data_IF_072473858646
#
_entry.id   IF_072473858646
#
_cell.length_a   1.000
_cell.length_b   1.000
_cell.length_c   1.000
_cell.angle_alpha   90.00
_cell.angle_beta   90.00
_cell.angle_gamma   90.00
#
_symmetry.space_group_name_H-M   'P 1'
#
loop_
_entity.id
_entity.type
_entity.pdbx_description
1 polymer ?
#
# COMPACT_ATOMS: atom_id res chain seq x y z
N UNK A 1 -21.44 -25.63 22.25
CA UNK A 1 -20.38 -24.64 22.91
C UNK A 1 -20.98 -23.01 21.91
N UNK A 2 -20.26 -22.35 22.99
CA UNK A 2 -20.20 -21.04 22.37
C UNK A 2 -19.26 -21.24 21.20
N UNK A 3 -19.49 -20.40 20.18
CA UNK A 3 -17.98 -20.62 19.15
C UNK A 3 -17.61 -19.09 19.30
N UNK A 4 -16.45 -19.75 20.55
CA UNK A 4 -15.28 -18.51 21.02
C UNK A 4 -14.11 -18.39 19.47
N UNK A 5 -15.18 -17.23 18.79
CA UNK A 5 -14.21 -16.60 18.14
C UNK A 5 -13.29 -15.50 18.65
N UNK A 6 -12.28 -16.07 18.43
CA UNK A 6 -10.99 -14.76 18.99
C UNK A 6 -10.61 -13.73 17.64
N UNK A 7 -10.16 -12.77 18.72
CA UNK A 7 -9.45 -11.57 18.17
C UNK A 7 -8.20 -12.35 17.09
N UNK A 8 -8.37 -11.96 15.48
CA UNK A 8 -7.61 -12.23 14.76
C UNK A 8 -6.07 -11.62 14.74
N UNK A 9 -6.11 -10.40 15.49
CA UNK A 9 -4.39 -9.67 15.93
C UNK A 9 -3.74 -10.25 17.26
N UNK A 10 -4.65 -10.07 17.95
CA UNK A 10 -4.31 -10.52 19.54
C UNK A 10 -4.56 -11.62 20.65
N UNK A 11 -5.55 -12.40 20.11
CA UNK A 11 -6.10 -13.65 20.50
C UNK A 11 -7.06 -13.83 21.73
N UNK A 12 -7.21 -12.53 22.09
CA UNK A 12 -8.19 -11.91 22.83
C UNK A 12 -9.87 -12.66 22.34
N UNK A 13 -10.73 -13.24 23.42
CA UNK A 13 -11.59 -14.19 23.11
C UNK A 13 -12.95 -12.98 22.60
N UNK A 14 -13.66 -12.79 21.92
CA UNK A 14 -14.80 -11.97 21.24
C UNK A 14 -16.31 -12.73 21.43
N UNK A 15 -16.03 -13.47 22.89
CA UNK A 15 -17.80 -14.27 23.16
C UNK A 15 -18.54 -12.81 23.76
N UNK A 16 -18.48 -11.38 23.89
CA UNK A 16 -19.05 -10.73 24.47
C UNK A 16 -19.26 -9.57 23.62
N UNK A 17 -19.22 -10.05 22.29
CA UNK A 17 -18.93 -9.29 21.09
C UNK A 17 -19.88 -9.47 19.90
N UNK A 18 -20.02 -8.73 18.60
CA UNK A 18 -21.13 -9.08 18.00
C UNK A 18 -20.25 -10.10 16.98
N UNK A 19 -21.27 -11.30 16.60
CA UNK A 19 -21.13 -12.71 16.35
C UNK A 19 -20.23 -12.69 14.82
N UNK A 20 -19.83 -11.60 14.16
CA UNK A 20 -19.05 -11.28 12.98
C UNK A 20 -18.03 -10.61 13.45
N UNK A 21 -17.78 -10.09 14.41
CA UNK A 21 -16.20 -9.11 14.60
C UNK A 21 -14.92 -10.29 14.65
N UNK A 22 -13.97 -9.65 14.30
CA UNK A 22 -12.88 -9.94 13.48
C UNK A 22 -11.97 -9.59 14.66
N UNK A 23 -12.01 -8.58 15.62
CA UNK A 23 -11.25 -7.66 16.56
C UNK A 23 -11.54 -7.37 17.28
N UNK A 24 -11.23 -7.31 18.46
CA UNK A 24 -11.50 -7.39 19.64
C UNK A 24 -11.56 -5.68 20.48
N UNK A 25 -10.76 -4.72 19.12
CA UNK A 25 -10.89 -3.18 19.49
C UNK A 25 -10.61 -2.55 17.99
N UNK A 26 -10.88 -1.28 18.00
CA UNK A 26 -10.27 -0.64 17.03
C UNK A 26 -8.91 -0.31 16.96
N UNK A 27 -7.94 0.20 17.94
CA UNK A 27 -7.16 -0.08 17.70
C UNK A 27 -6.28 -2.07 17.28
N UNK A 28 -6.86 -2.96 17.56
CA UNK A 28 -6.31 -3.99 17.13
C UNK A 28 -6.98 -3.87 14.86
N UNK A 29 -7.81 -3.04 15.23
CA UNK A 29 -8.58 -3.29 13.62
C UNK A 29 -7.62 -2.58 12.98
N UNK A 30 -6.77 -1.55 13.75
CA UNK A 30 -5.93 -0.47 12.71
C UNK A 30 -4.65 -1.19 12.47
N UNK A 31 -3.71 -2.04 13.91
CA UNK A 31 -2.95 -2.71 13.43
C UNK A 31 -2.91 -3.53 12.18
N UNK A 32 -4.05 -4.51 12.57
CA UNK A 32 -4.11 -5.29 11.21
C UNK A 32 -4.01 -4.57 9.98
N UNK A 33 -4.84 -3.35 9.51
CA UNK A 33 -4.87 -2.63 8.42
C UNK A 33 -3.56 -2.19 8.02
N UNK A 34 -2.74 -1.82 9.05
CA UNK A 34 -1.69 -1.33 9.00
C UNK A 34 -0.60 -2.70 8.52
N UNK A 35 -0.84 -3.70 9.11
CA UNK A 35 0.45 -4.80 8.64
C UNK A 35 0.23 -5.15 7.15
N UNK A 36 -1.52 -4.85 6.61
CA UNK A 36 -1.93 -5.24 5.85
C UNK A 36 -1.75 -4.19 4.31
N UNK A 37 -1.19 -3.22 4.74
CA UNK A 37 -0.36 -2.03 4.39
C UNK A 37 1.31 -2.27 3.03
N UNK A 38 0.98 -2.44 2.21
CA UNK A 38 2.71 -2.38 1.65
C UNK A 38 3.28 -1.24 2.01
N UNK A 39 4.55 -0.86 2.35
CA UNK A 39 5.15 -0.24 2.88
C UNK A 39 5.44 0.99 1.53
N UNK A 40 5.04 2.20 1.61
CA UNK A 40 5.46 3.06 0.99
C UNK A 40 6.14 4.07 1.05
N UNK A 41 7.10 3.74 0.07
CA UNK A 41 8.69 4.88 0.02
C UNK A 41 7.95 5.60 -0.96
N UNK A 42 8.25 7.01 -0.21
CA UNK A 42 8.17 8.56 -0.76
C UNK A 42 9.05 8.76 -1.13
N UNK A 43 9.67 8.58 -2.49
CA UNK A 43 10.86 9.38 -3.40
C UNK A 43 10.25 10.93 -4.01
N UNK A 44 11.34 12.02 -3.94
CA UNK A 44 11.21 13.17 -3.83
C UNK A 44 12.28 13.04 -4.82
N UNK A 45 12.27 13.53 -6.14
CA UNK A 45 12.93 13.58 -7.55
C UNK A 45 13.47 15.20 -7.46
N UNK A 46 14.31 15.56 -7.36
CA UNK A 46 14.79 16.89 -7.59
C UNK A 46 15.30 16.91 -9.10
N UNK A 47 14.47 17.77 -10.09
CA UNK A 47 14.47 17.89 -11.11
C UNK A 47 14.51 19.09 -12.06
N UNK A 48 15.06 19.68 -12.71
CA UNK A 48 15.04 21.15 -13.74
C UNK A 48 13.81 21.03 -14.56
N UNK A 49 13.36 22.67 -14.74
CA UNK A 49 12.09 22.63 -15.35
C UNK A 49 11.76 21.53 -16.61
N UNK A 50 12.97 21.43 -17.54
CA UNK A 50 12.90 21.06 -18.99
C UNK A 50 12.91 19.91 -18.91
N UNK A 51 13.64 19.14 -17.92
CA UNK A 51 13.60 17.02 -17.29
C UNK A 51 11.87 17.37 -17.44
N UNK A 52 11.36 18.38 -15.98
CA UNK A 52 10.38 17.68 -15.88
C UNK A 52 8.94 17.60 -17.06
N UNK A 53 9.23 18.84 -17.97
CA UNK A 53 8.34 18.90 -19.12
C UNK A 53 8.40 18.06 -20.01
N UNK A 54 9.97 17.35 -20.16
CA UNK A 54 9.90 15.87 -20.92
C UNK A 54 9.19 14.62 -20.54
N UNK A 55 9.13 14.74 -19.18
CA UNK A 55 8.44 13.25 -18.28
C UNK A 55 7.46 13.93 -18.32
N UNK A 56 6.54 14.55 -18.24
CA UNK A 56 5.53 15.30 -18.12
C UNK A 56 4.53 14.59 -19.89
N UNK A 57 5.68 14.92 -20.95
CA UNK A 57 4.49 15.02 -22.76
C UNK A 57 4.94 13.78 -22.56
N UNK A 58 5.69 12.76 -22.02
CA UNK A 58 6.06 11.00 -22.22
C UNK A 58 4.64 10.62 -21.21
N UNK A 59 4.57 11.20 -20.12
CA UNK A 59 3.42 10.16 -19.45
C UNK A 59 2.22 10.78 -19.91
N UNK A 60 1.88 12.27 -20.54
CA UNK A 60 0.87 12.51 -21.49
C UNK A 60 0.44 11.69 -22.95
N UNK A 61 1.49 11.28 -23.33
CA UNK A 61 1.47 10.64 -24.88
C UNK A 61 1.19 9.20 -24.41
N UNK A 62 1.13 8.72 -23.37
CA UNK A 62 0.79 7.24 -22.59
C UNK A 62 -0.19 7.25 -21.97
N UNK A 63 -1.13 8.66 -22.02
CA UNK A 63 -1.95 8.70 -21.22
C UNK A 63 -2.23 8.50 -19.63
N UNK A 64 -1.01 8.21 -18.75
CA UNK A 64 -0.42 7.86 -17.41
C UNK A 64 -0.13 9.18 -17.24
N UNK A 65 -0.87 9.36 -15.71
CA UNK A 65 -0.64 10.51 -14.77
C UNK A 65 1.32 10.41 -14.66
N UNK A 66 2.15 11.23 -14.39
CA UNK A 66 3.67 11.79 -13.95
C UNK A 66 3.83 10.70 -13.26
N UNK A 67 3.26 10.57 -12.08
CA UNK A 67 3.39 9.70 -10.88
C UNK A 67 3.64 7.88 -11.33
N UNK A 68 2.37 7.82 -11.99
CA UNK A 68 1.98 6.43 -12.60
C UNK A 68 3.12 6.09 -14.01
N UNK A 69 3.88 6.69 -14.94
CA UNK A 69 5.14 6.90 -15.53
C UNK A 69 6.00 6.43 -14.70
N UNK A 70 6.74 7.41 -14.03
CA UNK A 70 7.23 7.16 -13.10
C UNK A 70 7.29 6.39 -12.43
N UNK A 71 6.46 5.40 -12.06
CA UNK A 71 6.78 4.63 -11.57
C UNK A 71 6.82 3.37 -12.16
N UNK A 72 6.36 2.90 -13.20
CA UNK A 72 6.07 2.03 -14.35
C UNK A 72 7.57 2.29 -14.62
N UNK A 73 8.12 3.01 -15.39
CA UNK A 73 9.73 3.08 -15.57
C UNK A 73 10.84 2.75 -14.84
N UNK A 74 10.65 2.95 -13.06
CA UNK A 74 11.10 2.42 -12.27
C UNK A 74 11.26 1.28 -12.68
N UNK A 75 10.49 0.67 -11.88
CA UNK A 75 9.96 -0.91 -12.02
C UNK A 75 10.37 -1.73 -13.49
N UNK A 76 10.44 -1.40 -14.44
CA UNK A 76 10.45 -2.13 -15.54
C UNK A 76 11.76 -1.77 -16.51
N UNK A 77 12.56 -0.33 -15.21
CA UNK A 77 14.15 -0.89 -15.32
C UNK A 77 14.89 -1.58 -15.04
N UNK A 78 14.32 -2.16 -13.31
CA UNK A 78 14.64 -3.06 -12.58
C UNK A 78 14.57 -4.42 -13.34
N UNK A 79 14.12 -4.80 -14.47
CA UNK A 79 14.29 -6.13 -15.61
C UNK A 79 15.78 -6.28 -15.66
N UNK A 80 16.74 -5.65 -15.17
CA UNK A 80 18.13 -5.69 -15.80
C UNK A 80 18.81 -6.81 -14.80
N UNK A 81 18.52 -6.63 -13.03
CA UNK A 81 19.35 -6.78 -12.06
C UNK A 81 18.28 -8.57 -12.02
N UNK A 82 19.28 -9.62 -12.32
CA UNK A 82 19.34 -10.97 -12.15
C UNK A 82 20.16 -10.97 -11.29
N UNK A 83 19.74 -11.58 -10.04
CA UNK A 83 20.20 -11.71 -8.29
C UNK A 83 21.91 -11.25 -8.33
#
# INVERSE_FOLDING_TARGET
MPNIHNCKQCGTSLANKYGNARHCSHACRSKTWRQLQAPTISVKLKLTIPQFNILKNQADSTNLLINQFIISKAMNASGGLRL
#
